data_IF_847345047275
#
_entry.id   IF_847345047275
#
_cell.length_a   1.000
_cell.length_b   1.000
_cell.length_c   1.000
_cell.angle_alpha   90.00
_cell.angle_beta   90.00
_cell.angle_gamma   90.00
#
_symmetry.space_group_name_H-M   'P 1'
#
loop_
_entity.id
_entity.type
_entity.pdbx_description
1 polymer ?
#
# COMPACT_ATOMS: atom_id res chain seq x y z
N UNK A 1 -6.21 2.22 -9.38
CA UNK A 1 -4.93 3.34 -9.58
C UNK A 1 -6.45 4.20 -10.09
N UNK A 2 -6.64 5.80 -9.39
CA UNK A 2 -7.44 6.33 -9.74
C UNK A 2 -7.84 6.92 -10.97
N UNK A 3 -8.77 6.82 -11.69
CA UNK A 3 -9.14 6.96 -12.80
C UNK A 3 -10.71 7.57 -12.75
N UNK A 4 -10.92 9.21 -13.66
CA UNK A 4 -12.32 9.60 -13.22
C UNK A 4 -12.70 10.15 -11.56
N UNK A 5 -12.00 9.89 -11.14
CA UNK A 5 -12.34 10.15 -9.64
C UNK A 5 -12.33 11.49 -9.29
N UNK A 6 -13.41 11.97 -8.13
CA UNK A 6 -12.97 13.65 -7.85
C UNK A 6 -11.97 13.62 -6.68
N UNK A 7 -10.79 14.74 -7.05
CA UNK A 7 -9.85 14.44 -6.58
C UNK A 7 -9.73 15.50 -5.15
N UNK A 8 -9.49 15.38 -3.85
CA UNK A 8 -9.30 15.79 -2.61
C UNK A 8 -8.27 15.75 -2.31
N UNK A 9 -7.91 16.44 -0.98
CA UNK A 9 -6.32 16.78 0.10
C UNK A 9 -6.79 15.51 0.59
N UNK A 10 -5.69 14.35 1.35
CA UNK A 10 -5.55 13.16 1.63
C UNK A 10 -6.17 13.24 3.39
N UNK A 11 -6.35 14.39 3.93
CA UNK A 11 -7.44 14.11 5.18
C UNK A 11 -9.02 14.39 4.74
N UNK A 12 -8.67 15.24 3.92
CA UNK A 12 -10.51 15.38 3.51
C UNK A 12 -11.20 14.10 2.86
N UNK A 13 -10.53 13.25 1.77
CA UNK A 13 -10.81 12.68 1.29
C UNK A 13 -11.18 11.00 2.36
N UNK A 14 -10.14 11.11 3.90
CA UNK A 14 -10.84 10.21 4.44
C UNK A 14 -11.93 10.91 4.86
N UNK A 15 -11.59 11.96 5.56
CA UNK A 15 -12.98 12.46 6.01
C UNK A 15 -14.45 11.98 5.60
N UNK A 16 -14.40 12.21 4.24
CA UNK A 16 -15.61 12.10 3.02
C UNK A 16 -15.97 10.30 3.08
N UNK A 17 -14.60 9.66 3.51
CA UNK A 17 -14.89 8.12 2.89
C UNK A 17 -15.18 7.77 4.64
N UNK A 18 -14.94 7.86 5.83
CA UNK A 18 -15.07 7.38 6.66
C UNK A 18 -16.08 8.43 8.21
N UNK A 19 -16.07 9.46 7.63
CA UNK A 19 -16.70 10.56 8.39
C UNK A 19 -15.60 10.69 9.32
N UNK A 20 -14.65 10.05 9.72
CA UNK A 20 -13.65 10.75 10.82
C UNK A 20 -12.08 10.93 9.59
N UNK A 21 -11.76 12.28 10.17
CA UNK A 21 -10.58 13.29 9.84
C UNK A 21 -9.06 12.70 10.63
N UNK A 22 -8.31 12.05 9.62
CA UNK A 22 -7.07 10.90 9.87
C UNK A 22 -6.20 12.57 10.79
N UNK A 23 -5.05 12.02 11.35
CA UNK A 23 -4.00 12.87 11.61
C UNK A 23 -2.99 12.83 10.48
N UNK A 24 -2.39 14.29 9.85
CA UNK A 24 -1.57 14.59 8.97
C UNK A 24 -0.90 13.53 8.68
N UNK A 25 0.00 12.78 10.39
CA UNK A 25 1.43 11.95 9.93
C UNK A 25 0.84 10.56 9.49
N UNK A 26 -0.52 10.19 10.08
CA UNK A 26 -1.14 9.02 9.26
C UNK A 26 -1.61 8.96 8.11
N UNK A 27 -1.86 10.20 7.41
CA UNK A 27 -2.10 10.35 5.99
C UNK A 27 -0.54 10.60 5.16
N UNK A 28 0.30 11.23 5.61
CA UNK A 28 1.54 10.75 5.32
C UNK A 28 2.23 9.35 5.36
N UNK A 29 2.24 8.61 6.71
CA UNK A 29 2.15 7.31 6.26
C UNK A 29 2.12 6.47 5.55
N UNK A 30 0.43 6.46 5.23
CA UNK A 30 -0.55 5.93 4.45
C UNK A 30 0.52 6.09 2.51
N UNK A 31 0.58 7.35 2.34
CA UNK A 31 1.33 7.71 0.97
C UNK A 31 2.02 7.35 0.64
N UNK A 32 3.10 7.08 1.92
CA UNK A 32 4.71 6.68 1.48
C UNK A 32 5.18 5.47 1.47
N UNK A 33 4.74 4.80 3.01
CA UNK A 33 5.17 3.61 3.07
C UNK A 33 4.17 2.34 3.12
N UNK A 34 2.85 3.12 3.52
CA UNK A 34 1.34 2.58 3.51
C UNK A 34 1.44 1.71 4.82
N UNK A 35 0.60 0.55 4.88
CA UNK A 35 0.61 -0.04 6.24
C UNK A 35 0.05 -1.63 5.71
N UNK A 36 0.31 -2.62 6.54
CA UNK A 36 0.24 -3.90 5.67
C UNK A 36 0.68 -4.49 4.48
N UNK A 37 1.71 -3.98 3.71
CA UNK A 37 2.07 -3.75 2.28
C UNK A 37 1.38 -3.74 1.09
N UNK A 38 0.22 -2.44 2.00
CA UNK A 38 -0.53 -1.89 1.05
C UNK A 38 -0.78 -0.13 0.84
N UNK A 39 -0.27 0.50 -0.04
CA UNK A 39 0.04 1.49 -0.06
C UNK A 39 -0.93 2.50 -0.47
N UNK A 40 -1.66 3.83 -0.04
CA UNK A 40 -2.44 4.01 -0.40
C UNK A 40 -2.23 4.98 -2.02
N UNK A 41 -3.27 4.99 -2.67
CA UNK A 41 -3.34 5.72 -4.56
C UNK A 41 -3.59 7.30 -4.21
N UNK A 42 -2.38 7.79 -4.40
CA UNK A 42 -2.13 9.41 -4.70
C UNK A 42 -1.89 9.70 -5.77
N UNK A 43 -2.43 11.23 -6.32
CA UNK A 43 -1.82 11.80 -7.54
C UNK A 43 -0.80 13.10 -6.79
N UNK A 44 0.12 13.88 -7.14
CA UNK A 44 0.84 15.15 -7.37
C UNK A 44 0.52 16.29 -7.92
N UNK A 45 -0.57 17.33 -7.80
CA UNK A 45 -1.06 18.27 -8.37
C UNK A 45 -0.15 19.32 -7.66
N UNK A 46 0.38 20.68 -8.33
CA UNK A 46 1.18 21.63 -7.65
C UNK A 46 1.95 21.53 -6.41
N UNK A 47 2.51 20.13 -6.34
CA UNK A 47 3.40 20.10 -5.17
C UNK A 47 2.60 19.49 -3.92
N UNK A 48 1.31 19.65 -3.97
CA UNK A 48 -0.05 19.00 -3.33
C UNK A 48 0.13 17.09 -3.75
N UNK A 49 -0.49 16.67 -2.37
CA UNK A 49 -0.74 15.13 -3.02
C UNK A 49 -2.63 15.01 -2.89
N UNK A 50 -3.11 14.40 -3.68
CA UNK A 50 -4.42 14.39 -3.20
C UNK A 50 -4.79 13.09 -3.94
N UNK A 51 -6.10 12.81 -3.23
CA UNK A 51 -6.13 11.17 -4.16
C UNK A 51 -8.23 11.00 -3.40
N UNK A 52 -8.78 10.16 -4.18
CA UNK A 52 -10.31 10.35 -4.18
C UNK A 52 -10.79 9.60 -3.13
N UNK A 53 -11.90 9.40 -2.69
CA UNK A 53 -13.04 8.96 -1.87
C UNK A 53 -12.60 7.15 -1.81
N UNK A 54 -13.10 7.41 -3.27
CA UNK A 54 -12.95 5.89 -3.94
C UNK A 54 -11.58 4.86 -3.64
N UNK A 55 -10.42 5.57 -3.60
CA UNK A 55 -9.30 5.38 -3.64
C UNK A 55 -8.93 4.67 -1.98
N UNK A 56 -9.45 5.74 -0.82
CA UNK A 56 -9.45 5.39 0.50
C UNK A 56 -10.21 4.20 0.95
N UNK A 57 -11.49 3.94 0.11
CA UNK A 57 -12.17 2.93 0.21
C UNK A 57 -11.37 1.92 -0.22
N UNK A 58 -10.64 1.67 -1.33
CA UNK A 58 -10.25 0.66 -1.68
C UNK A 58 -9.08 0.25 -0.71
N UNK A 59 -8.25 0.97 -0.29
CA UNK A 59 -7.26 1.16 1.01
C UNK A 59 -7.56 0.37 2.28
N UNK A 60 -8.49 1.12 2.16
CA UNK A 60 -9.18 0.42 3.76
C UNK A 60 -9.77 -0.84 3.74
N UNK A 61 -10.37 -1.20 2.18
CA UNK A 61 -10.39 -2.70 2.14
C UNK A 61 -9.51 -3.80 2.01
N UNK A 62 -8.15 -3.16 1.06
CA UNK A 62 -7.21 -3.81 1.21
C UNK A 62 -6.28 -4.31 2.60
N UNK A 63 -6.14 -3.20 3.08
CA UNK A 63 -5.20 -3.29 4.86
C UNK A 63 -6.36 -4.53 5.60
N UNK A 64 -7.68 -4.33 5.07
CA UNK A 64 -8.28 -5.38 6.07
C UNK A 64 -8.08 -6.46 5.37
N UNK A 65 -8.29 -6.54 4.23
CA UNK A 65 -7.95 -8.04 3.88
C UNK A 65 -6.54 -8.72 4.24
N UNK A 66 -5.48 -7.62 4.17
CA UNK A 66 -4.50 -7.90 4.65
C UNK A 66 -4.18 -8.74 6.00
N UNK A 67 -4.75 -7.92 6.98
CA UNK A 67 -5.21 -8.24 8.29
C UNK A 67 -5.42 -9.79 8.44
N UNK A 68 -6.87 -9.80 7.60
CA UNK A 68 -6.91 -11.18 7.76
C UNK A 68 -6.64 -11.95 7.05
N UNK A 69 -5.31 -12.04 6.58
CA UNK A 69 -4.88 -13.28 6.02
C UNK A 69 -5.06 -13.14 4.49
N UNK A 70 -5.78 -12.61 3.97
CA UNK A 70 -6.48 -12.74 2.61
C UNK A 70 -4.90 -11.70 1.38
N UNK A 71 -4.19 -11.49 2.22
CA UNK A 71 -2.79 -10.86 0.87
C UNK A 71 -1.56 -11.58 1.76
N UNK A 72 -1.20 -12.17 0.66
CA UNK A 72 0.43 -12.69 0.81
C UNK A 72 1.24 -11.43 1.18
N UNK A 73 1.75 -11.47 2.77
CA UNK A 73 2.88 -10.57 2.71
C UNK A 73 3.79 -10.21 2.13
N UNK A 74 4.33 -8.96 1.78
CA UNK A 74 5.68 -8.49 0.95
C UNK A 74 6.58 -9.28 1.42
N UNK A 75 7.43 -10.42 1.08
CA UNK A 75 8.59 -10.35 1.34
C UNK A 75 9.56 -9.44 1.48
N UNK A 76 10.11 -9.24 2.54
CA UNK A 76 11.17 -7.79 2.93
C UNK A 76 12.13 -8.51 1.90
N UNK A 77 13.50 -7.27 2.01
CA UNK A 77 14.74 -7.68 0.87
C UNK A 77 15.30 -8.61 1.26
N UNK A 78 15.49 -8.97 2.94
CA UNK A 78 16.28 -9.81 3.36
C UNK A 78 15.63 -11.45 3.07
N UNK A 79 14.36 -11.67 2.76
CA UNK A 79 14.26 -12.35 2.75
C UNK A 79 13.75 -12.71 0.86
N UNK A 80 13.77 -11.69 0.41
CA UNK A 80 13.76 -12.09 -1.29
C UNK A 80 15.38 -12.69 -1.07
N UNK A 81 16.50 -11.89 -0.98
CA UNK A 81 17.70 -12.41 -1.03
C UNK A 81 18.18 -14.09 -0.61
N UNK A 82 17.57 -14.03 0.95
CA UNK A 82 17.90 -15.54 1.32
C UNK A 82 16.54 -16.51 0.23
N UNK A 83 15.78 -16.38 -0.15
CA UNK A 83 14.92 -17.05 -1.16
C UNK A 83 15.45 -17.53 -2.49
N UNK A 84 16.71 -16.55 -2.38
CA UNK A 84 17.65 -16.19 -3.94
C UNK A 84 18.46 -17.31 -3.66
N UNK A 85 19.58 -16.83 -2.88
CA UNK A 85 20.37 -18.04 -2.68
C UNK A 85 20.15 -19.16 -2.28
N UNK A 86 18.89 -19.82 -1.85
CA UNK A 86 18.20 -21.03 -1.14
C UNK A 86 18.22 -21.72 -2.39
N UNK A 87 17.14 -20.89 -3.69
CA UNK A 87 17.04 -21.51 -4.80
C UNK A 87 18.49 -21.80 -5.66
N UNK A 88 19.46 -20.85 -5.54
CA UNK A 88 20.27 -21.18 -6.10
C UNK A 88 21.36 -22.29 -5.64
N UNK A 89 21.47 -22.20 -4.79
CA UNK A 89 21.70 -23.45 -4.05
C UNK A 89 21.24 -25.07 -4.30
N UNK A 90 19.58 -24.88 -4.42
CA UNK A 90 18.90 -26.23 -4.92
C UNK A 90 19.04 -26.63 -6.17
N UNK A 91 18.98 -25.34 -7.09
CA UNK A 91 19.51 -25.89 -8.17
C UNK A 91 21.14 -26.28 -9.13
N UNK A 92 21.89 -25.63 -7.82
CA UNK A 92 23.17 -26.49 -7.96
C UNK A 92 23.49 -27.63 -7.74
N UNK A 93 22.58 -28.41 -6.78
CA UNK A 93 22.39 -29.15 -6.51
C UNK A 93 21.72 -30.08 -7.54
N UNK A 94 21.15 -30.05 -7.79
CA UNK A 94 20.03 -30.67 -9.02
C UNK A 94 21.09 -30.46 -10.29
N UNK A 95 22.16 -30.25 -10.68
CA UNK A 95 22.69 -30.28 -11.89
C UNK A 95 24.05 -31.02 -11.69
N UNK A 96 24.52 -31.51 -10.66
CA UNK A 96 25.55 -32.72 -10.05
C UNK A 96 25.23 -34.19 -10.24
#
# INVERSE_FOLDING_TARGET
>A
MIQDEKLFPLPTAYEKATGIRPHPATCHRHKTCGIKGVRLETIKCGGRRFTSVEAVQRFNAEITAAADGGLPKPRTERQRVTAIERAERELASENL
#
